data_IF_678532398925
#
_entry.id   IF_678532398925
#
_cell.length_a   1.000
_cell.length_b   1.000
_cell.length_c   1.000
_cell.angle_alpha   90.00
_cell.angle_beta   90.00
_cell.angle_gamma   90.00
#
_symmetry.space_group_name_H-M   'P 1'
#
loop_
_entity.id
_entity.type
_entity.pdbx_description
1 polymer ?
#
# COMPACT_ATOMS: atom_id res chain seq x y z
N UNK A 1 -42.54 -5.62 2.54
CA UNK A 1 -41.80 -6.75 3.33
C UNK A 1 -40.62 -6.11 4.15
N UNK A 2 -40.52 -6.16 5.04
CA UNK A 2 -38.86 -5.74 5.18
C UNK A 2 -38.16 -6.29 5.11
N UNK A 3 -36.74 -6.21 4.14
CA UNK A 3 -35.77 -6.57 3.60
C UNK A 3 -34.97 -6.64 4.58
N UNK A 4 -35.10 -8.35 5.67
CA UNK A 4 -34.23 -8.47 6.79
C UNK A 4 -32.46 -8.25 6.30
N UNK A 5 -31.70 -7.41 6.33
CA UNK A 5 -30.55 -7.37 5.95
C UNK A 5 -29.74 -8.61 6.65
N UNK A 6 -29.00 -9.31 6.00
CA UNK A 6 -28.47 -10.28 6.94
C UNK A 6 -27.13 -9.62 7.95
N UNK A 7 -27.35 -10.37 8.95
CA UNK A 7 -26.20 -9.93 9.51
C UNK A 7 -24.84 -9.90 9.55
N UNK A 8 -23.77 -9.43 9.49
CA UNK A 8 -22.89 -9.44 9.14
C UNK A 8 -21.72 -10.57 10.15
N UNK A 9 -21.75 -11.47 9.48
CA UNK A 9 -21.10 -12.40 10.75
C UNK A 9 -19.81 -12.29 10.66
N UNK A 10 -18.73 -11.70 11.53
CA UNK A 10 -17.27 -11.83 11.83
C UNK A 10 -16.82 -13.31 11.29
N UNK A 11 -15.77 -13.81 10.80
CA UNK A 11 -15.41 -14.84 10.76
C UNK A 11 -13.92 -14.52 10.57
N UNK A 12 -12.97 -14.54 11.88
CA UNK A 12 -11.84 -14.43 11.77
C UNK A 12 -11.27 -15.45 10.78
N UNK A 13 -10.96 -16.56 10.69
CA UNK A 13 -10.57 -17.81 10.11
C UNK A 13 -10.66 -17.60 8.64
N UNK A 14 -11.83 -16.94 7.99
CA UNK A 14 -12.40 -16.81 6.79
C UNK A 14 -11.17 -15.37 6.41
N UNK A 15 -10.99 -14.41 7.16
CA UNK A 15 -10.41 -12.90 7.19
C UNK A 15 -8.82 -13.29 6.68
N UNK A 16 -8.76 -14.60 7.48
CA UNK A 16 -7.03 -14.60 7.65
C UNK A 16 -6.61 -15.37 6.92
N UNK A 17 -7.27 -16.30 6.10
CA UNK A 17 -7.39 -17.21 5.03
C UNK A 17 -7.39 -16.41 3.56
N UNK A 18 -8.07 -15.19 3.65
CA UNK A 18 -7.84 -13.82 2.55
C UNK A 18 -6.93 -13.23 3.07
N UNK A 19 -6.71 -12.83 3.87
CA UNK A 19 -5.24 -11.91 4.45
C UNK A 19 -3.89 -12.66 3.98
N UNK A 20 -3.67 -14.06 4.34
CA UNK A 20 -2.60 -14.74 3.60
C UNK A 20 -2.47 -14.97 2.12
N UNK A 21 -3.70 -14.97 1.80
CA UNK A 21 -3.87 -15.07 -0.07
C UNK A 21 -3.28 -14.05 -0.73
N UNK A 22 -4.18 -12.87 0.09
CA UNK A 22 -3.20 -11.18 -0.26
C UNK A 22 -2.45 -10.61 0.44
N UNK A 23 -1.36 -11.12 1.15
CA UNK A 23 -0.27 -10.40 1.80
C UNK A 23 0.25 -9.91 0.60
N UNK A 24 0.59 -9.37 -0.35
CA UNK A 24 1.81 -8.70 -1.12
C UNK A 24 0.77 -7.59 -1.34
N UNK A 25 -0.49 -7.92 -1.72
CA UNK A 25 -1.55 -6.65 -2.18
C UNK A 25 -1.75 -5.84 -1.28
N UNK A 26 -2.29 -6.30 0.07
CA UNK A 26 -2.17 -5.99 1.24
C UNK A 26 -1.02 -5.23 1.74
N UNK A 27 0.09 -5.82 1.65
CA UNK A 27 1.28 -5.15 1.97
C UNK A 27 1.46 -3.52 0.99
N UNK A 28 1.42 -3.99 -0.40
CA UNK A 28 1.49 -2.75 -0.84
C UNK A 28 0.52 -1.64 -0.89
N UNK A 29 -0.70 -2.05 -0.50
CA UNK A 29 -1.68 -1.02 -0.23
C UNK A 29 -1.18 0.08 1.41
N UNK A 30 -1.05 -0.99 2.61
CA UNK A 30 -0.45 -0.47 3.83
C UNK A 30 0.97 0.42 3.90
N UNK A 31 1.80 -0.37 3.22
CA UNK A 31 3.26 0.99 2.62
C UNK A 31 2.94 1.62 2.45
N UNK A 32 2.20 1.69 0.75
CA UNK A 32 1.43 3.10 0.19
C UNK A 32 1.19 4.14 1.05
N UNK A 33 -0.08 3.88 2.06
CA UNK A 33 -0.86 4.42 2.76
C UNK A 33 0.16 4.64 3.93
N UNK A 34 0.77 4.39 4.69
CA UNK A 34 2.06 4.59 5.72
C UNK A 34 2.70 5.48 5.00
N UNK A 35 3.50 5.34 3.52
CA UNK A 35 4.12 5.95 2.92
C UNK A 35 3.84 7.34 2.85
N UNK A 36 2.65 7.63 2.84
CA UNK A 36 1.70 8.80 2.37
C UNK A 36 1.65 10.02 3.39
N UNK A 37 1.43 9.10 4.64
CA UNK A 37 0.86 10.06 6.08
C UNK A 37 2.39 10.34 6.40
N UNK A 38 3.33 9.41 6.02
CA UNK A 38 4.88 10.10 6.50
C UNK A 38 5.52 11.52 6.26
N UNK A 39 5.54 11.16 4.79
CA UNK A 39 5.74 12.21 3.90
C UNK A 39 4.79 13.77 4.20
N UNK A 40 3.42 13.63 4.52
CA UNK A 40 2.25 14.72 4.48
C UNK A 40 2.13 15.11 6.06
N UNK A 41 2.74 14.06 6.84
CA UNK A 41 2.48 14.80 8.27
C UNK A 41 3.82 14.80 9.69
N UNK A 42 4.39 14.06 8.84
CA UNK A 42 5.73 13.76 9.80
C UNK A 42 6.97 14.02 9.31
N UNK A 43 7.71 13.85 7.79
CA UNK A 43 8.57 14.29 7.28
C UNK A 43 9.49 15.57 7.69
N UNK A 44 11.01 15.37 7.91
CA UNK A 44 11.02 16.46 8.08
C UNK A 44 11.65 17.35 6.86
N UNK A 45 12.24 18.33 6.38
CA UNK A 45 12.84 18.96 5.49
C UNK A 45 14.16 18.09 4.93
N UNK A 46 14.98 17.29 5.67
CA UNK A 46 15.80 16.54 4.94
C UNK A 46 15.08 14.85 4.56
N UNK A 47 14.51 14.07 5.36
CA UNK A 47 13.96 13.46 5.33
C UNK A 47 13.15 13.59 3.58
N UNK A 48 12.49 14.72 3.36
CA UNK A 48 11.84 15.19 1.86
C UNK A 48 13.05 14.82 0.83
N UNK A 49 14.29 15.53 1.12
CA UNK A 49 15.02 15.79 0.24
C UNK A 49 15.80 14.01 -0.07
N UNK A 50 15.95 13.27 1.22
CA UNK A 50 16.47 11.74 0.67
C UNK A 50 15.43 11.04 0.42
N UNK A 51 14.01 11.33 0.41
CA UNK A 51 13.44 11.04 -0.66
C UNK A 51 12.86 11.11 -1.55
N UNK A 52 13.06 12.18 -2.03
CA UNK A 52 13.31 12.74 -3.21
C UNK A 52 14.04 11.83 -4.53
N UNK A 53 15.15 11.85 -3.88
CA UNK A 53 16.51 11.07 -4.55
C UNK A 53 15.95 9.65 -4.78
N UNK A 54 15.19 8.91 -3.73
CA UNK A 54 15.04 7.57 -3.65
C UNK A 54 13.85 7.51 -4.66
N UNK A 55 12.38 8.25 -4.94
CA UNK A 55 12.21 8.52 -5.72
C UNK A 55 12.44 8.30 -7.34
N UNK A 56 13.66 9.12 -7.61
CA UNK A 56 14.31 9.60 -8.75
C UNK A 56 15.20 8.38 -9.30
N UNK A 57 15.94 7.63 -8.58
CA UNK A 57 16.26 6.68 -8.91
C UNK A 57 15.44 5.33 -9.46
N UNK A 58 14.71 5.24 -8.22
CA UNK A 58 13.32 4.28 -8.21
C UNK A 58 12.70 4.30 -9.83
N UNK A 59 12.49 5.64 -10.22
CA UNK A 59 11.81 6.20 -11.51
C UNK A 59 12.72 5.91 -12.81
N UNK A 60 13.90 6.01 -13.07
CA UNK A 60 15.07 5.71 -13.79
C UNK A 60 15.27 4.36 -13.81
N UNK A 61 15.03 3.26 -12.85
CA UNK A 61 14.94 1.94 -13.28
C UNK A 61 13.75 1.33 -13.79
N UNK A 62 12.86 1.85 -13.28
CA UNK A 62 11.45 1.74 -14.15
C UNK A 62 11.23 1.72 -15.49
N UNK A 63 11.83 2.79 -15.55
CA UNK A 63 11.34 3.33 -17.15
C UNK A 63 12.52 2.89 -17.79
N UNK A 64 14.14 2.36 -17.41
CA UNK A 64 14.69 1.46 -18.05
C UNK A 64 14.44 -0.11 -18.14
N UNK A 65 13.59 -0.42 -17.35
CA UNK A 65 13.19 -1.80 -17.87
C UNK A 65 12.10 -1.90 -18.35
N UNK A 66 11.27 -0.56 -19.16
CA UNK A 66 10.36 -0.44 -20.05
C UNK A 66 11.05 -0.37 -21.72
N UNK A 67 12.37 0.62 -21.49
CA UNK A 67 13.10 0.27 -22.59
C UNK A 67 13.58 -1.14 -23.31
N UNK A 68 13.81 -1.74 -21.96
CA UNK A 68 14.54 -3.07 -22.64
C UNK A 68 13.33 -4.56 -22.88
N UNK A 69 12.41 -4.00 -22.92
CA UNK A 69 11.68 -4.66 -23.33
C UNK A 69 10.87 -4.20 -24.46
#
# INVERSE_FOLDING_TARGET
>A
MEEKKRKAVYNREADKRWNEKNKEHRNYLSTRSTARSFIKNRAKLEDLDELETLIQEKRKQLLENIEDI
#
